data_IF_832989114996
#
_entry.id   IF_832989114996
#
_cell.length_a   1.000
_cell.length_b   1.000
_cell.length_c   1.000
_cell.angle_alpha   90.00
_cell.angle_beta   90.00
_cell.angle_gamma   90.00
#
_symmetry.space_group_name_H-M   'P 1'
#
loop_
_entity.id
_entity.type
_entity.pdbx_description
1 polymer ?
#
# COMPACT_ATOMS: atom_id res chain seq x y z
N UNK A 1 118.12 1.74 66.79
CA UNK A 1 116.77 2.19 67.40
C UNK A 1 115.59 1.49 66.75
N UNK A 2 115.02 0.89 66.59
CA UNK A 2 114.06 -0.22 65.81
C UNK A 2 112.39 0.78 66.02
N UNK A 3 111.50 1.93 65.34
CA UNK A 3 110.43 2.05 65.75
C UNK A 3 109.72 1.05 64.71
N UNK A 4 108.81 0.37 65.40
CA UNK A 4 107.59 -0.61 64.62
C UNK A 4 106.70 0.18 63.82
N UNK A 5 106.50 -0.26 62.69
CA UNK A 5 105.33 0.95 61.99
C UNK A 5 104.33 -0.01 62.24
N UNK A 6 103.40 -0.14 62.96
CA UNK A 6 102.66 -1.11 63.32
C UNK A 6 100.78 -1.12 63.20
N UNK A 7 100.32 0.09 63.39
CA UNK A 7 99.22 0.64 63.42
C UNK A 7 98.70 1.36 61.83
N UNK A 8 99.29 1.48 61.10
CA UNK A 8 98.75 2.66 60.02
C UNK A 8 98.61 1.26 58.88
N UNK A 9 98.99 0.69 58.60
CA UNK A 9 98.57 -0.43 57.65
C UNK A 9 96.85 -1.46 58.15
N UNK A 10 96.83 -1.40 59.43
CA UNK A 10 95.31 -1.81 59.89
C UNK A 10 94.16 -0.69 59.29
N UNK A 11 94.79 0.50 59.59
CA UNK A 11 93.55 1.80 59.66
C UNK A 11 93.46 1.91 57.93
N UNK A 12 94.43 1.40 57.06
CA UNK A 12 93.95 0.94 55.26
C UNK A 12 93.38 0.19 55.35
N UNK A 13 93.89 -1.29 55.73
CA UNK A 13 93.21 -2.24 55.32
C UNK A 13 91.30 -2.13 55.88
N UNK A 14 91.07 -1.72 56.89
CA UNK A 14 89.85 -1.76 57.98
C UNK A 14 88.95 -0.54 56.39
N UNK A 15 89.77 0.35 56.19
CA UNK A 15 88.92 1.91 55.20
C UNK A 15 88.76 1.21 53.26
N UNK A 16 89.53 -0.10 53.26
CA UNK A 16 89.21 -0.47 52.24
C UNK A 16 87.67 -1.45 52.37
N UNK A 17 87.80 -1.98 53.45
CA UNK A 17 87.22 -3.29 53.23
C UNK A 17 85.75 -2.37 53.66
N UNK A 18 85.49 -1.25 54.12
CA UNK A 18 84.38 -0.34 54.14
C UNK A 18 84.20 0.51 52.91
N UNK A 19 84.84 0.62 51.92
CA UNK A 19 84.93 0.91 50.96
C UNK A 19 84.38 0.03 49.76
N UNK A 20 84.66 -1.50 50.19
CA UNK A 20 84.70 -2.26 49.03
C UNK A 20 83.14 -2.73 49.40
N UNK A 21 82.79 -2.43 50.65
CA UNK A 21 81.48 -3.10 51.35
C UNK A 21 80.42 -2.10 51.00
N UNK A 22 80.86 -0.82 50.81
CA UNK A 22 79.28 -0.06 50.44
C UNK A 22 79.63 -0.09 49.04
N UNK A 23 80.28 -0.26 48.10
CA UNK A 23 80.43 -0.47 46.87
C UNK A 23 79.54 -1.78 46.59
N UNK A 24 79.94 -2.66 46.96
CA UNK A 24 78.76 -4.10 47.09
C UNK A 24 77.49 -4.08 47.22
N UNK A 25 76.93 -3.18 48.16
CA UNK A 25 75.89 -2.75 48.70
C UNK A 25 75.07 -2.19 47.79
N UNK A 26 75.67 -0.98 47.08
CA UNK A 26 74.71 -0.10 46.42
C UNK A 26 75.14 -0.79 45.13
N UNK A 27 75.85 -1.70 44.35
CA UNK A 27 75.75 -2.46 43.51
C UNK A 27 74.43 -3.23 43.13
N UNK A 28 74.32 -4.32 44.51
CA UNK A 28 73.17 -5.01 44.61
C UNK A 28 71.84 -4.37 45.25
N UNK A 29 71.77 -3.47 45.59
CA UNK A 29 70.58 -2.85 45.50
C UNK A 29 70.43 -1.73 44.40
N UNK A 30 70.97 -1.27 43.59
CA UNK A 30 70.87 -0.94 42.13
C UNK A 30 70.08 -2.30 41.07
N UNK A 31 70.12 -3.17 41.22
CA UNK A 31 70.19 -4.33 40.47
C UNK A 31 68.43 -4.26 40.30
N UNK A 32 67.55 -3.85 41.54
CA UNK A 32 66.16 -3.83 41.81
C UNK A 32 65.43 -2.76 40.93
N UNK A 33 65.70 -2.00 40.18
CA UNK A 33 65.49 -0.78 39.56
C UNK A 33 64.82 -1.21 38.12
N UNK A 34 64.36 -2.42 37.99
CA UNK A 34 63.76 -2.39 36.64
C UNK A 34 62.87 -3.68 36.09
N UNK A 35 62.00 -3.86 37.27
CA UNK A 35 60.36 -5.03 36.61
C UNK A 35 59.29 -4.41 36.76
N UNK A 36 59.22 -3.37 35.60
CA UNK A 36 57.80 -2.78 35.51
C UNK A 36 56.74 -4.23 35.41
N UNK A 37 56.22 -5.07 35.60
CA UNK A 37 55.82 -6.20 35.17
C UNK A 37 54.11 -5.80 34.31
N UNK A 38 54.50 -6.01 32.89
CA UNK A 38 52.84 -5.68 32.55
C UNK A 38 52.20 -6.47 32.05
N UNK A 39 50.90 -6.98 32.61
CA UNK A 39 50.15 -7.88 32.66
C UNK A 39 49.39 -7.69 31.60
N UNK A 40 50.07 -8.88 29.85
CA UNK A 40 49.58 -8.50 28.82
C UNK A 40 48.26 -9.87 28.62
N UNK A 41 47.68 -10.13 27.91
CA UNK A 41 46.00 -10.67 27.60
C UNK A 41 46.22 -10.83 26.02
N UNK A 42 46.43 -12.65 25.48
CA UNK A 42 46.09 -12.76 23.91
C UNK A 42 44.56 -12.27 23.57
N UNK A 43 44.72 -10.94 22.54
CA UNK A 43 44.01 -11.31 21.51
C UNK A 43 43.54 -12.38 21.03
N UNK A 44 42.13 -12.60 21.22
CA UNK A 44 41.31 -13.61 20.35
C UNK A 44 40.18 -12.79 19.73
N UNK A 45 40.15 -13.21 18.49
CA UNK A 45 39.14 -12.81 17.59
C UNK A 45 37.66 -14.26 17.69
N UNK A 46 36.55 -13.66 17.12
CA UNK A 46 35.69 -14.25 17.60
C UNK A 46 34.53 -13.55 16.65
N UNK A 47 33.80 -14.39 16.25
CA UNK A 47 32.21 -13.83 15.58
C UNK A 47 31.25 -13.12 16.43
N UNK A 48 31.44 -11.24 15.56
CA UNK A 48 30.50 -10.20 16.72
C UNK A 48 29.58 -10.41 16.02
N UNK A 49 28.17 -11.12 15.99
CA UNK A 49 27.01 -10.83 16.00
C UNK A 49 26.16 -9.46 16.13
N UNK A 50 26.00 -8.80 15.26
CA UNK A 50 25.24 -7.44 15.49
C UNK A 50 23.92 -7.56 15.08
N UNK A 51 22.88 -8.31 15.77
CA UNK A 51 21.57 -8.30 15.70
C UNK A 51 20.70 -7.07 15.46
N UNK A 52 20.51 -6.74 14.12
CA UNK A 52 19.37 -5.20 14.58
C UNK A 52 18.21 -5.47 13.83
N UNK A 53 17.19 -5.71 14.82
CA UNK A 53 16.16 -5.88 15.54
C UNK A 53 15.35 -4.77 15.16
N UNK A 54 14.37 -4.64 13.36
CA UNK A 54 13.63 -3.71 12.74
C UNK A 54 11.78 -4.48 13.50
N UNK A 55 11.38 -3.34 13.71
CA UNK A 55 10.45 -3.10 14.32
C UNK A 55 9.44 -2.78 13.08
N UNK A 56 8.72 -2.92 12.56
CA UNK A 56 7.70 -2.90 11.25
C UNK A 56 6.16 -2.86 11.48
N UNK A 57 5.27 -1.80 11.56
CA UNK A 57 3.66 -2.34 11.61
C UNK A 57 3.52 -3.03 10.20
N UNK A 58 2.21 -4.20 10.17
CA UNK A 58 1.73 -4.39 8.81
C UNK A 58 0.86 -3.90 8.91
N UNK A 59 0.82 -3.21 7.59
CA UNK A 59 -0.39 -2.07 7.55
C UNK A 59 -1.43 -2.85 6.63
N UNK A 60 -2.45 -3.30 6.40
CA UNK A 60 -3.78 -3.81 5.16
C UNK A 60 -3.57 -3.07 4.08
N UNK A 61 -3.02 -3.56 2.78
CA UNK A 61 -2.81 -2.85 1.92
C UNK A 61 -4.22 -2.22 1.11
N UNK A 62 -5.14 -2.80 1.61
CA UNK A 62 -6.69 -2.65 0.98
C UNK A 62 -7.57 -3.19 1.45
N UNK A 63 -8.50 -2.25 2.25
CA UNK A 63 -9.90 -2.56 3.14
C UNK A 63 -11.21 -2.38 2.05
N UNK A 64 -12.16 -2.92 2.09
CA UNK A 64 -13.49 -2.40 0.79
C UNK A 64 -14.69 -3.03 1.97
N UNK A 65 -15.48 -2.63 2.28
CA UNK A 65 -17.13 -2.60 2.28
C UNK A 65 -18.12 -2.67 1.38
N UNK A 66 -18.37 -4.52 1.45
CA UNK A 66 -18.83 -4.38 0.76
C UNK A 66 -20.58 -4.22 0.88
N UNK A 67 -21.26 -3.49 0.32
CA UNK A 67 -22.67 -2.76 0.08
C UNK A 67 -23.44 -3.86 -1.32
N UNK A 68 -24.73 -3.80 -1.06
CA UNK A 68 -25.42 -3.84 -2.06
C UNK A 68 -26.22 -2.76 -2.62
N UNK A 69 -26.26 -2.36 -3.63
CA UNK A 69 -26.40 -1.18 -4.68
C UNK A 69 -28.04 -1.04 -4.29
N UNK A 70 -28.60 -1.92 -3.74
CA UNK A 70 -30.03 -2.22 -4.08
C UNK A 70 -30.64 -3.02 -2.47
N UNK A 71 -31.53 -1.75 -2.53
CA UNK A 71 -32.48 -2.80 -1.16
C UNK A 71 -33.54 -3.78 -1.51
N UNK A 72 -33.55 -5.29 -0.62
CA UNK A 72 -33.96 -6.02 -0.88
C UNK A 72 -33.60 -7.39 -0.14
N UNK A 73 -34.37 -8.17 -0.23
CA UNK A 73 -34.27 -9.60 1.01
C UNK A 73 -32.77 -10.53 0.15
N UNK A 74 -32.07 -10.61 1.16
CA UNK A 74 -31.11 -11.81 0.82
C UNK A 74 -31.01 -13.20 0.63
N UNK A 75 -31.06 -13.56 -0.54
CA UNK A 75 -31.92 -15.03 -0.38
C UNK A 75 -30.24 -16.16 -0.40
N UNK A 76 -28.90 -15.31 0.48
CA UNK A 76 -28.04 -16.34 0.55
C UNK A 76 -26.72 -15.72 0.54
N UNK A 77 -25.75 -16.01 1.32
CA UNK A 77 -24.50 -15.81 1.27
C UNK A 77 -23.44 -16.74 0.94
N UNK A 78 -22.75 -16.76 -0.20
CA UNK A 78 -21.74 -17.26 -0.86
C UNK A 78 -20.55 -17.71 0.12
N UNK A 79 -19.79 -16.98 0.91
CA UNK A 79 -18.94 -16.82 0.98
C UNK A 79 -18.61 -17.00 3.03
N UNK A 80 -17.50 -17.54 3.62
CA UNK A 80 -16.92 -17.33 4.65
C UNK A 80 -16.34 -16.99 5.06
N UNK A 81 -16.65 -16.45 6.80
CA UNK A 81 -14.82 -15.93 7.33
C UNK A 81 -14.29 -16.47 7.29
N UNK A 82 -12.82 -16.21 6.49
CA UNK A 82 -11.65 -16.32 6.30
C UNK A 82 -11.15 -16.58 5.23
N UNK A 83 -12.34 -16.93 4.10
CA UNK A 83 -12.36 -16.78 2.76
C UNK A 83 -11.44 -16.21 1.95
N UNK A 84 -10.41 -16.52 1.18
CA UNK A 84 -9.59 -15.98 -0.06
C UNK A 84 -10.69 -15.90 -1.32
N UNK A 85 -10.72 -14.38 -1.76
CA UNK A 85 -11.76 -14.49 -3.05
C UNK A 85 -11.09 -13.68 -4.20
N UNK A 86 -11.46 -13.64 -5.29
CA UNK A 86 -11.04 -13.00 -6.39
C UNK A 86 -11.90 -12.15 -6.56
N UNK A 87 -11.15 -10.66 -7.45
CA UNK A 87 -12.42 -9.60 -7.83
C UNK A 87 -13.29 -10.31 -9.47
N UNK A 88 -14.86 -9.69 -8.61
CA UNK A 88 -15.95 -10.24 -9.14
C UNK A 88 -16.47 -11.32 -8.63
N UNK A 89 -16.04 -12.53 -7.96
CA UNK A 89 -17.05 -13.42 -6.66
C UNK A 89 -18.15 -12.85 -6.35
N UNK A 90 -18.98 -13.60 -6.25
CA UNK A 90 -20.27 -13.49 -5.76
C UNK A 90 -20.36 -13.67 -4.59
N UNK A 91 -20.66 -12.70 -3.90
CA UNK A 91 -20.27 -12.81 -1.85
C UNK A 91 -21.53 -13.09 -1.57
N UNK A 92 -22.87 -12.59 -1.65
CA UNK A 92 -24.09 -12.80 -1.82
C UNK A 92 -25.18 -12.09 -2.95
N UNK A 93 -26.32 -12.67 -2.49
CA UNK A 93 -27.48 -12.72 -3.66
C UNK A 93 -28.53 -11.92 -2.72
N UNK A 94 -28.94 -11.31 -3.66
CA UNK A 94 -30.51 -10.78 -3.38
C UNK A 94 -31.25 -11.17 -4.22
N UNK A 95 -32.67 -11.93 -3.17
CA UNK A 95 -34.18 -11.98 -3.95
C UNK A 95 -34.26 -11.25 -5.03
N UNK A 96 -34.07 -12.04 -6.69
CA UNK A 96 -34.64 -11.16 -8.33
C UNK A 96 -35.80 -10.84 -8.46
N UNK A 97 -36.91 -11.44 -7.47
CA UNK A 97 -38.45 -11.54 -7.92
C UNK A 97 -39.02 -10.31 -8.10
N UNK A 98 -38.59 -9.26 -6.85
CA UNK A 98 -39.07 -8.30 -7.11
C UNK A 98 -38.05 -7.25 -8.59
N UNK A 99 -37.14 -7.13 -8.22
CA UNK A 99 -36.39 -6.97 -9.49
C UNK A 99 -36.92 -6.89 -10.96
N UNK A 100 -36.96 -8.25 -10.82
CA UNK A 100 -37.47 -9.08 -12.36
C UNK A 100 -38.75 -8.55 -12.71
N UNK A 101 -39.70 -8.08 -11.56
CA UNK A 101 -41.18 -7.87 -12.10
C UNK A 101 -41.27 -6.00 -12.03
N UNK A 102 -40.33 -5.30 -11.70
CA UNK A 102 -39.84 -4.13 -12.22
C UNK A 102 -39.34 -3.92 -13.35
N UNK A 103 -38.49 -4.86 -14.05
CA UNK A 103 -38.28 -4.33 -15.26
C UNK A 103 -39.51 -4.86 -16.54
N UNK A 104 -40.04 -6.34 -16.09
CA UNK A 104 -41.46 -6.85 -16.97
C UNK A 104 -42.73 -5.62 -16.97
N UNK A 105 -42.47 -4.72 -15.80
CA UNK A 105 -43.36 -3.40 -15.75
C UNK A 105 -42.99 -2.69 -16.72
N UNK A 106 -41.44 -2.24 -16.38
CA UNK A 106 -40.72 -1.15 -17.47
C UNK A 106 -41.00 -1.71 -18.88
N UNK A 107 -40.65 -2.76 -19.29
CA UNK A 107 -40.70 -3.61 -20.58
C UNK A 107 -41.97 -3.07 -20.76
N UNK A 108 -43.37 -3.55 -20.14
CA UNK A 108 -44.92 -3.44 -20.84
C UNK A 108 -45.34 -1.40 -20.62
N UNK A 109 -44.58 -0.80 -20.19
CA UNK A 109 -44.91 0.61 -20.52
C UNK A 109 -44.13 0.97 -21.27
N UNK A 110 -43.25 0.46 -21.76
CA UNK A 110 -42.08 0.93 -23.06
C UNK A 110 -42.97 0.98 -24.09
N UNK A 111 -43.30 -0.93 -24.19
CA UNK A 111 -44.40 -1.47 -25.21
C UNK A 111 -45.51 -0.52 -25.39
N UNK A 112 -46.37 -0.36 -24.59
CA UNK A 112 -47.65 0.66 -24.57
C UNK A 112 -47.34 1.96 -25.56
N UNK A 113 -46.13 2.52 -24.90
CA UNK A 113 -46.02 3.62 -25.11
C UNK A 113 -45.13 4.09 -26.72
N UNK A 114 -44.67 2.63 -27.44
CA UNK A 114 -44.29 2.55 -28.75
C UNK A 114 -45.38 2.50 -29.16
N UNK A 115 -46.40 1.42 -28.82
CA UNK A 115 -47.93 1.37 -29.45
C UNK A 115 -48.61 2.63 -29.72
N UNK A 116 -48.38 3.53 -28.68
CA UNK A 116 -49.26 5.19 -28.87
C UNK A 116 -48.43 5.87 -30.00
N UNK A 117 -47.03 5.52 -29.94
CA UNK A 117 -46.08 6.70 -30.70
C UNK A 117 -46.65 5.75 -32.51
N UNK A 118 -47.04 4.75 -32.75
CA UNK A 118 -46.73 4.23 -34.00
C UNK A 118 -48.36 4.79 -34.08
N UNK A 119 -49.54 4.49 -33.59
CA UNK A 119 -50.79 4.85 -33.26
C UNK A 119 -51.58 6.47 -33.81
N UNK A 120 -50.46 7.32 -33.61
CA UNK A 120 -50.31 8.72 -33.64
C UNK A 120 -49.26 8.70 -34.78
N UNK A 121 -48.47 8.55 -35.19
CA UNK A 121 -47.71 8.77 -36.25
C UNK A 121 -48.80 8.50 -38.04
N UNK A 122 -49.89 6.83 -37.65
CA UNK A 122 -50.65 6.47 -38.87
C UNK A 122 -51.81 7.44 -38.87
N UNK A 123 -52.26 8.02 -37.50
CA UNK A 123 -53.31 8.99 -37.43
C UNK A 123 -52.81 10.33 -38.51
N UNK A 124 -51.93 10.68 -38.11
CA UNK A 124 -51.11 12.02 -38.48
C UNK A 124 -51.39 11.94 -39.61
N UNK A 125 -50.47 10.75 -40.62
CA UNK A 125 -50.79 10.48 -42.10
C UNK A 125 -52.16 10.32 -42.66
N UNK A 126 -52.48 9.39 -41.94
CA UNK A 126 -54.23 9.77 -42.12
C UNK A 126 -54.88 10.95 -42.43
N UNK A 127 -54.91 11.88 -41.28
CA UNK A 127 -54.64 13.52 -41.27
C UNK A 127 -54.58 14.12 -42.72
N UNK A 128 -53.26 13.53 -43.10
CA UNK A 128 -52.64 14.53 -43.31
C UNK A 128 -53.29 14.16 -45.59
N UNK A 129 -53.60 13.02 -45.51
CA UNK A 129 -54.14 12.17 -46.49
C UNK A 129 -54.96 12.35 -46.86
N UNK A 130 -56.40 12.66 -45.95
CA UNK A 130 -57.61 13.08 -45.69
C UNK A 130 -57.47 14.98 -46.33
N UNK A 131 -56.69 15.46 -45.74
CA UNK A 131 -56.53 16.92 -45.83
C UNK A 131 -56.13 17.49 -47.19
N UNK A 132 -55.32 16.84 -48.44
CA UNK A 132 -54.87 16.64 -49.51
C UNK A 132 -55.61 15.73 -50.86
N UNK A 133 -57.05 15.08 -50.09
CA UNK A 133 -57.32 14.95 -50.90
C UNK A 133 -59.22 15.80 -51.23
N UNK A 134 -59.06 16.02 -49.46
CA UNK A 134 -60.24 17.75 -49.76
C UNK A 134 -59.74 18.90 -50.32
N UNK A 135 -58.53 19.33 -50.43
CA UNK A 135 -58.24 20.28 -51.67
C UNK A 135 -58.31 19.58 -52.77
N UNK A 136 -57.62 18.49 -53.28
CA UNK A 136 -57.99 18.25 -54.51
C UNK A 136 -59.08 18.01 -55.52
N UNK A 137 -59.91 17.97 -54.40
CA UNK A 137 -61.56 17.86 -54.43
C UNK A 137 -62.48 19.20 -54.85
N UNK A 138 -62.16 20.01 -54.24
CA UNK A 138 -62.59 21.28 -54.52
C UNK A 138 -61.71 21.95 -55.12
N UNK A 139 -60.69 22.03 -55.51
CA UNK A 139 -60.19 22.27 -56.49
C UNK A 139 -60.52 22.14 -58.24
N UNK A 140 -60.67 20.46 -58.25
CA UNK A 140 -61.56 19.76 -59.59
C UNK A 140 -62.79 20.06 -59.68
N UNK A 141 -63.59 20.52 -58.40
CA UNK A 141 -65.14 20.72 -58.41
C UNK A 141 -65.08 22.42 -59.26
N UNK A 142 -63.95 23.07 -58.42
CA UNK A 142 -63.55 24.77 -59.40
C UNK A 142 -63.65 25.01 -61.02
N UNK A 143 -62.60 24.02 -61.07
CA UNK A 143 -62.55 23.81 -62.90
C UNK A 143 -63.44 23.36 -63.59
N UNK A 144 -64.36 22.56 -62.89
CA UNK A 144 -65.54 22.13 -63.93
C UNK A 144 -66.87 22.96 -63.55
N UNK A 145 -67.01 23.90 -63.38
CA UNK A 145 -68.00 24.98 -64.17
C UNK A 145 -67.89 25.45 -65.52
N UNK A 146 -68.94 25.45 -66.32
CA UNK A 146 -68.35 25.64 -67.52
C UNK A 146 -68.62 26.96 -68.14
N UNK A 147 -68.11 27.33 -68.63
CA UNK A 147 -68.27 28.73 -69.78
C UNK A 147 -69.40 28.81 -70.26
N UNK A 148 -70.62 29.20 -69.30
CA UNK A 148 -71.83 29.61 -70.12
C UNK A 148 -71.16 30.72 -71.08
N UNK A 149 -71.00 30.33 -72.54
CA UNK A 149 -70.96 31.91 -73.39
C UNK A 149 -72.15 32.08 -73.72
N UNK A 150 -72.88 33.39 -73.29
CA UNK A 150 -74.10 33.54 -73.86
C UNK A 150 -74.03 33.43 -75.50
N UNK A 151 -75.74 33.23 -76.43
CA UNK A 151 -75.63 34.31 -77.76
C UNK A 151 -76.91 33.33 -78.00
N UNK A 152 -78.24 33.97 -78.13
CA UNK A 152 -79.13 34.23 -79.24
C UNK A 152 -79.33 33.00 -80.32
#
# INVERSE_FOLDING_TARGET
MALSRKPIWLVAAAAVVVVASGIAVVHSTSADAASSSWRTVAVTSGDVEQTVVLSGTVTRVAQATAAFASSGTVTGVSVHVGDVIEAGSALATIDPAPLAQAVLDAQVQRDQAQATLTSDENALAATTTAATASTSSTSRVRRKRPHRHRGR
#
